data_IF_304937273200
#
_entry.id   IF_304937273200
#
_cell.length_a   1.000
_cell.length_b   1.000
_cell.length_c   1.000
_cell.angle_alpha   90.00
_cell.angle_beta   90.00
_cell.angle_gamma   90.00
#
_symmetry.space_group_name_H-M   'P 1'
#
loop_
_entity.id
_entity.type
_entity.pdbx_description
1 polymer ?
#
# COMPACT_ATOMS: atom_id res chain seq x y z
N UNK A 1 17.28 -56.39 14.34
CA UNK A 1 17.84 -55.58 13.96
C UNK A 1 16.58 -55.26 12.89
N UNK A 2 16.28 -56.04 11.88
CA UNK A 2 15.39 -55.95 10.31
C UNK A 2 13.80 -55.76 11.09
N UNK A 3 13.36 -56.05 11.82
CA UNK A 3 12.11 -55.16 12.63
C UNK A 3 12.03 -54.49 13.16
N UNK A 4 12.91 -53.57 13.62
CA UNK A 4 12.75 -51.84 13.76
C UNK A 4 13.15 -51.56 12.76
N UNK A 5 14.02 -51.71 11.76
CA UNK A 5 14.02 -50.83 10.39
C UNK A 5 13.01 -50.57 9.62
N UNK A 6 12.02 -52.29 9.59
CA UNK A 6 10.44 -51.63 9.16
C UNK A 6 9.29 -51.13 9.47
N UNK A 7 9.78 -50.51 11.15
CA UNK A 7 8.82 -49.99 11.43
C UNK A 7 8.91 -48.48 11.34
N UNK A 8 10.26 -48.09 11.61
CA UNK A 8 11.32 -46.88 11.09
C UNK A 8 10.90 -46.45 9.71
N UNK A 9 10.46 -47.26 8.93
CA UNK A 9 10.30 -47.20 7.32
C UNK A 9 8.96 -46.69 7.55
N UNK A 10 8.13 -47.69 7.99
CA UNK A 10 6.58 -47.63 7.92
C UNK A 10 6.27 -46.11 8.28
N UNK A 11 6.91 -45.48 9.38
CA UNK A 11 6.63 -44.58 10.76
C UNK A 11 7.23 -43.13 9.16
N UNK A 12 7.94 -43.34 8.89
CA UNK A 12 7.76 -42.55 7.65
C UNK A 12 7.13 -42.01 6.82
N UNK A 13 6.98 -43.27 6.05
CA UNK A 13 6.40 -43.18 4.81
C UNK A 13 4.63 -42.89 5.28
N UNK A 14 4.19 -42.72 6.61
CA UNK A 14 2.96 -42.10 6.95
C UNK A 14 2.98 -40.81 7.69
N UNK A 15 4.32 -40.26 8.17
CA UNK A 15 4.52 -38.79 8.22
C UNK A 15 4.54 -38.21 6.48
N UNK A 16 5.23 -39.17 6.05
CA UNK A 16 5.27 -38.90 4.72
C UNK A 16 4.00 -38.28 3.33
N UNK A 17 3.60 -39.51 3.63
CA UNK A 17 2.14 -39.41 2.92
C UNK A 17 1.01 -38.25 3.95
N UNK A 18 1.19 -38.00 4.82
CA UNK A 18 0.46 -37.33 6.43
C UNK A 18 0.81 -35.83 5.80
N UNK A 19 1.99 -35.39 5.30
CA UNK A 19 2.76 -34.41 4.82
C UNK A 19 2.09 -34.04 3.32
N UNK A 20 2.00 -34.85 2.52
CA UNK A 20 1.78 -34.61 1.44
C UNK A 20 0.50 -34.36 1.22
N UNK A 21 -1.00 -34.93 2.19
CA UNK A 21 -2.02 -34.51 1.77
C UNK A 21 -2.07 -33.53 2.25
N UNK A 22 -1.55 -32.73 3.33
CA UNK A 22 -1.73 -31.66 4.15
C UNK A 22 -0.91 -30.74 3.32
N UNK A 23 0.24 -30.84 2.27
CA UNK A 23 0.74 -29.89 1.37
C UNK A 23 -0.48 -29.52 0.27
N UNK A 24 -1.13 -30.97 -0.21
CA UNK A 24 -2.03 -30.86 -1.43
C UNK A 24 -3.33 -29.74 -0.78
N UNK A 25 -3.81 -30.42 0.11
CA UNK A 25 -5.12 -29.19 0.67
C UNK A 25 -4.53 -27.79 0.99
N UNK A 26 -3.46 -27.69 1.61
CA UNK A 26 -2.86 -26.04 1.38
C UNK A 26 -2.64 -25.79 -0.21
N UNK A 27 -2.37 -26.64 -0.61
CA UNK A 27 -2.20 -25.60 -2.19
C UNK A 27 -3.37 -25.83 -2.56
N UNK A 28 -4.40 -26.73 -2.77
CA UNK A 28 -5.87 -26.68 -3.45
C UNK A 28 -6.46 -25.30 -3.11
N UNK A 29 -6.37 -25.10 -1.25
CA UNK A 29 -7.01 -23.84 -0.71
C UNK A 29 -6.32 -22.55 -0.67
N UNK A 30 -5.17 -22.67 -1.46
CA UNK A 30 -4.06 -21.56 -1.35
C UNK A 30 -3.67 -20.92 -0.28
N UNK A 31 -3.40 -21.53 0.74
CA UNK A 31 -2.88 -21.23 2.17
C UNK A 31 -1.15 -21.10 2.25
N UNK A 32 -0.95 -20.07 1.81
CA UNK A 32 0.17 -19.89 1.40
C UNK A 32 1.61 -19.34 3.38
N UNK A 33 2.48 -20.26 3.48
CA UNK A 33 3.01 -20.06 4.91
C UNK A 33 3.20 -18.66 6.06
N UNK A 34 2.95 -17.48 4.82
CA UNK A 34 2.62 -16.60 5.62
C UNK A 34 1.45 -15.76 5.88
N UNK A 35 0.52 -16.55 5.23
CA UNK A 35 -0.96 -16.69 5.86
C UNK A 35 -1.19 -17.77 7.26
N UNK A 36 -0.55 -18.97 6.58
CA UNK A 36 -1.02 -19.89 8.07
C UNK A 36 -0.33 -19.49 9.33
N UNK A 37 1.19 -19.33 9.74
CA UNK A 37 1.90 -18.62 10.18
C UNK A 37 0.89 -17.63 11.10
N UNK A 38 0.79 -16.20 10.82
CA UNK A 38 -0.06 -15.65 11.59
C UNK A 38 -1.16 -16.10 11.99
N UNK A 39 -1.96 -16.86 11.57
CA UNK A 39 -3.42 -17.67 11.95
C UNK A 39 -3.29 -18.28 12.82
N UNK A 40 -2.07 -19.12 13.11
CA UNK A 40 -2.08 -20.16 14.39
C UNK A 40 -1.44 -19.11 15.27
N UNK A 41 -0.56 -18.20 15.47
CA UNK A 41 -0.10 -17.37 16.40
C UNK A 41 -1.48 -16.90 16.95
N UNK A 42 -1.91 -16.08 16.23
CA UNK A 42 -3.46 -14.87 16.88
C UNK A 42 -4.34 -16.57 17.22
N UNK A 43 -4.21 -17.68 17.00
CA UNK A 43 -5.37 -18.86 17.57
C UNK A 43 -4.83 -19.07 18.92
N UNK A 44 -3.65 -18.92 19.16
CA UNK A 44 -2.71 -18.83 20.17
C UNK A 44 -3.27 -18.09 20.90
N UNK A 45 -3.15 -17.10 21.14
CA UNK A 45 -3.44 -15.77 21.38
C UNK A 45 -4.63 -16.19 22.63
N UNK A 46 -4.17 -15.55 24.05
CA UNK A 46 -4.73 -15.63 25.26
C UNK A 46 -5.62 -16.89 25.06
N UNK A 47 -4.43 -17.57 25.20
CA UNK A 47 -4.63 -19.39 25.96
C UNK A 47 -3.87 -19.22 27.28
N UNK A 48 -3.00 -20.42 27.49
CA UNK A 48 -1.64 -20.73 28.34
C UNK A 48 -0.82 -20.50 27.50
N UNK A 49 0.82 -20.26 28.09
CA UNK A 49 1.76 -19.49 28.36
C UNK A 49 2.47 -20.72 26.97
N UNK A 50 2.53 -21.55 27.12
CA UNK A 50 3.05 -22.71 26.33
C UNK A 50 2.16 -23.04 25.05
N UNK A 51 0.24 -22.70 25.27
CA UNK A 51 -0.13 -22.53 23.46
C UNK A 51 0.71 -21.55 22.78
N UNK A 52 0.93 -20.41 23.65
CA UNK A 52 1.15 -18.75 23.06
C UNK A 52 2.17 -18.98 22.26
N UNK A 53 3.23 -19.66 22.90
CA UNK A 53 4.80 -19.87 22.73
C UNK A 53 4.78 -20.99 21.40
N UNK A 54 4.15 -21.72 21.44
CA UNK A 54 3.70 -23.18 20.27
C UNK A 54 3.34 -22.30 18.84
N UNK A 55 2.28 -21.13 19.37
CA UNK A 55 1.72 -20.33 18.33
C UNK A 55 2.60 -19.54 17.37
N UNK A 56 3.69 -18.69 18.63
CA UNK A 56 4.49 -17.63 17.86
C UNK A 56 5.71 -18.69 17.03
N UNK A 57 6.08 -19.90 18.02
CA UNK A 57 7.54 -20.71 17.31
C UNK A 57 7.06 -21.01 16.00
N UNK A 58 5.78 -21.59 15.81
CA UNK A 58 4.91 -22.18 14.84
C UNK A 58 5.05 -20.81 13.35
N UNK A 59 4.68 -19.83 13.70
CA UNK A 59 4.90 -18.61 12.95
C UNK A 59 6.22 -17.92 12.62
N UNK A 60 7.12 -17.84 13.43
CA UNK A 60 8.36 -17.77 13.06
C UNK A 60 8.88 -18.99 12.23
N UNK A 61 8.83 -19.62 12.19
CA UNK A 61 9.49 -21.18 11.94
C UNK A 61 8.66 -20.77 9.93
N UNK A 62 7.32 -20.76 10.14
CA UNK A 62 7.12 -20.99 8.61
C UNK A 62 7.05 -19.78 7.92
N UNK A 63 6.96 -18.63 8.80
CA UNK A 63 7.62 -17.02 8.02
C UNK A 63 9.00 -17.07 7.49
N UNK A 64 10.30 -17.59 8.18
CA UNK A 64 11.60 -17.80 8.30
C UNK A 64 11.96 -18.86 6.93
N UNK A 65 11.04 -19.60 7.04
CA UNK A 65 11.21 -20.80 5.63
C UNK A 65 11.04 -20.92 4.08
N UNK A 66 9.79 -19.53 4.38
CA UNK A 66 9.43 -19.05 3.03
C UNK A 66 10.18 -17.74 3.41
N UNK A 67 10.40 -16.89 4.01
CA UNK A 67 10.67 -15.42 3.56
C UNK A 67 12.33 -15.09 3.28
N UNK A 68 12.74 -16.09 4.22
CA UNK A 68 13.88 -16.05 5.18
C UNK A 68 14.04 -14.82 5.96
N UNK A 69 14.90 -14.95 6.92
CA UNK A 69 15.59 -13.94 7.83
C UNK A 69 15.93 -13.05 7.53
N UNK A 70 16.52 -12.98 6.62
CA UNK A 70 17.00 -11.07 6.12
C UNK A 70 15.89 -10.37 5.69
N UNK A 71 16.49 -8.74 6.39
CA UNK A 71 15.65 -8.00 6.18
C UNK A 71 15.85 -7.05 4.79
N UNK A 72 14.41 -6.88 4.35
CA UNK A 72 14.79 -5.43 2.92
C UNK A 72 15.60 -4.37 3.05
N UNK A 73 16.47 -3.93 2.03
CA UNK A 73 16.77 -3.17 2.82
C UNK A 73 17.29 -2.07 1.60
N UNK A 74 15.36 -1.53 1.55
CA UNK A 74 15.56 -0.37 0.95
C UNK A 74 15.82 0.86 1.10
N UNK A 75 16.16 0.88 2.52
CA UNK A 75 16.37 2.44 3.16
C UNK A 75 17.39 3.00 2.05
N UNK A 76 18.61 2.33 1.35
CA UNK A 76 19.66 2.60 0.80
C UNK A 76 19.35 3.52 -0.89
N UNK A 77 17.96 2.86 -1.15
CA UNK A 77 17.51 3.32 -2.46
C UNK A 77 17.12 4.61 -2.63
N UNK A 78 17.86 4.68 -3.81
CA UNK A 78 17.45 6.38 -4.46
C UNK A 78 17.03 5.90 -5.73
N UNK A 79 15.57 6.43 -5.92
CA UNK A 79 15.14 6.13 -7.28
C UNK A 79 13.70 7.42 -7.84
N UNK A 80 13.43 6.93 -8.60
CA UNK A 80 12.56 7.62 -9.44
C UNK A 80 10.80 8.08 -8.56
N UNK A 81 10.26 6.69 -7.82
CA UNK A 81 8.83 6.47 -6.83
C UNK A 81 9.55 7.06 -5.61
N UNK A 82 7.84 7.67 -5.14
CA UNK A 82 8.24 8.26 -3.58
C UNK A 82 9.04 10.02 -3.81
N UNK A 83 9.53 10.39 -2.73
CA UNK A 83 9.71 11.84 -2.56
C UNK A 83 11.26 12.22 -3.74
N UNK A 84 11.02 13.52 -4.22
CA UNK A 84 12.29 13.84 -4.96
C UNK A 84 12.91 14.90 -4.40
N UNK A 85 14.03 14.98 -4.48
CA UNK A 85 15.02 15.94 -4.11
C UNK A 85 14.75 17.73 -4.87
N UNK A 86 14.32 17.08 -6.33
CA UNK A 86 13.95 17.84 -7.31
C UNK A 86 12.22 18.34 -7.25
N UNK A 87 11.99 19.28 -6.86
CA UNK A 87 9.99 19.12 -6.86
C UNK A 87 10.01 18.54 -7.73
N UNK A 88 8.51 18.26 -8.19
CA UNK A 88 8.03 17.41 -9.29
C UNK A 88 7.00 18.04 -9.80
N UNK A 89 6.85 18.54 -11.27
CA UNK A 89 6.14 19.10 -12.00
C UNK A 89 5.14 19.14 -12.19
N UNK A 90 4.15 19.53 -11.93
CA UNK A 90 2.46 19.39 -11.96
C UNK A 90 1.76 20.48 -12.77
N UNK A 91 1.22 19.71 -13.85
CA UNK A 91 0.52 21.26 -14.95
C UNK A 91 -0.49 21.97 -14.33
N UNK A 92 -0.81 23.22 -14.24
CA UNK A 92 -1.54 24.04 -13.85
C UNK A 92 -1.11 24.70 -13.06
N UNK A 93 0.11 25.03 -12.62
CA UNK A 93 1.07 25.87 -11.45
C UNK A 93 0.49 27.57 -11.24
N UNK A 94 0.04 27.89 -10.72
CA UNK A 94 -0.58 29.41 -10.44
C UNK A 94 0.37 30.46 -10.59
N UNK A 95 0.60 31.15 -11.41
CA UNK A 95 1.43 32.23 -11.31
C UNK A 95 0.33 33.04 -9.95
N UNK A 96 0.02 32.82 -9.74
CA UNK A 96 -0.76 33.60 -8.71
C UNK A 96 0.26 34.28 -7.37
N UNK A 97 -0.34 35.69 -6.81
CA UNK A 97 0.48 36.15 -5.62
C UNK A 97 0.88 35.40 -4.59
N UNK A 98 2.55 35.21 -4.83
CA UNK A 98 2.89 34.63 -3.34
C UNK A 98 2.42 35.45 -2.18
N UNK A 99 2.62 34.11 -1.25
CA UNK A 99 2.42 34.85 0.26
C UNK A 99 3.86 33.87 1.30
N UNK A 100 4.47 34.44 1.55
CA UNK A 100 5.62 34.00 2.28
C UNK A 100 5.06 33.86 4.04
N UNK A 101 5.34 33.01 4.22
CA UNK A 101 5.25 32.27 5.97
C UNK A 101 6.34 32.08 6.67
N UNK A 102 6.51 32.13 7.81
CA UNK A 102 7.72 31.98 8.28
C UNK A 102 7.50 31.07 9.87
N UNK A 103 6.33 31.11 10.18
CA UNK A 103 5.62 30.28 11.44
C UNK A 103 4.05 29.28 11.10
N UNK A 104 4.03 28.83 12.49
CA UNK A 104 2.78 28.20 12.10
C UNK A 104 1.58 29.38 12.42
N UNK A 105 1.67 30.04 12.91
CA UNK A 105 0.20 30.67 12.90
C UNK A 105 0.07 31.85 11.90
N UNK A 106 1.07 32.40 11.18
CA UNK A 106 1.42 33.02 9.75
C UNK A 106 0.33 31.88 8.82
N UNK A 107 1.00 30.69 9.15
CA UNK A 107 0.67 29.35 7.63
C UNK A 107 -0.94 29.26 7.94
N UNK A 108 -1.37 29.02 9.40
CA UNK A 108 -2.66 29.08 9.83
C UNK A 108 -3.85 30.24 9.17
N UNK A 109 -3.21 31.42 9.73
CA UNK A 109 -3.93 32.77 8.76
C UNK A 109 -3.78 32.68 7.46
N UNK A 110 -3.03 32.34 6.50
CA UNK A 110 -2.73 32.01 5.04
C UNK A 110 -3.67 31.58 4.46
N UNK A 111 -3.85 30.27 5.22
CA UNK A 111 -4.66 29.14 4.45
C UNK A 111 -6.12 29.82 5.08
N UNK A 112 -6.37 30.42 5.97
CA UNK A 112 -7.85 30.74 6.55
C UNK A 112 -8.25 32.06 5.76
N UNK A 113 -7.42 32.63 5.16
CA UNK A 113 -7.98 34.22 4.29
C UNK A 113 -7.09 33.72 2.54
N UNK A 114 -7.06 32.35 2.39
CA UNK A 114 -6.57 31.91 0.73
C UNK A 114 -7.57 32.70 -0.03
N UNK A 115 -7.02 32.73 -1.49
CA UNK A 115 -7.61 33.40 -2.49
C UNK A 115 -7.64 32.16 -3.51
N UNK A 116 -8.01 32.33 -4.39
CA UNK A 116 -8.02 31.09 -5.49
C UNK A 116 -6.84 31.22 -6.64
N UNK A 117 -5.61 30.51 -6.75
CA UNK A 117 -4.67 30.98 -7.63
C UNK A 117 -3.34 31.00 -6.39
N UNK A 118 -3.56 31.57 -5.35
CA UNK A 118 -2.55 31.82 -4.39
C UNK A 118 -1.57 31.13 -3.76
N UNK A 119 -0.12 31.04 -3.78
CA UNK A 119 0.53 30.53 -3.64
C UNK A 119 1.32 30.75 -2.08
N UNK A 120 0.87 30.37 -1.35
CA UNK A 120 1.49 29.90 0.57
C UNK A 120 3.09 29.06 0.26
N UNK A 121 4.13 30.39 0.09
CA UNK A 121 5.32 29.56 0.68
C UNK A 121 5.60 29.68 1.98
N UNK A 122 6.21 28.42 2.00
CA UNK A 122 7.21 28.63 3.92
C UNK A 122 8.16 28.56 3.69
N UNK A 123 8.60 29.34 4.19
CA UNK A 123 10.22 29.56 4.49
C UNK A 123 10.83 28.32 5.13
N UNK A 124 12.01 27.81 4.65
CA UNK A 124 12.58 26.80 5.50
C UNK A 124 12.82 26.47 7.38
N UNK A 125 12.99 25.96 7.50
CA UNK A 125 12.28 25.57 8.92
C UNK A 125 11.55 24.25 9.63
N UNK A 126 11.57 24.40 10.89
CA UNK A 126 11.00 23.29 11.72
C UNK A 126 9.80 24.18 12.60
N UNK A 127 8.60 23.44 11.70
CA UNK A 127 6.97 24.76 12.39
C UNK A 127 6.32 23.29 13.79
N UNK A 128 5.68 23.52 14.78
CA UNK A 128 5.10 22.98 15.50
C UNK A 128 3.89 23.07 14.89
N UNK A 129 3.09 22.18 14.65
CA UNK A 129 1.59 22.20 14.60
C UNK A 129 0.58 21.80 15.96
N UNK A 130 0.45 22.44 16.46
CA UNK A 130 -0.55 21.69 17.65
C UNK A 130 -2.10 22.05 17.76
N UNK A 131 -2.02 22.97 16.82
CA UNK A 131 -3.75 22.75 16.44
C UNK A 131 -4.18 22.66 14.94
N UNK A 132 -5.21 21.67 14.51
CA UNK A 132 -5.55 21.35 13.22
C UNK A 132 -6.02 22.60 12.63
N UNK A 133 -4.84 22.80 11.45
CA UNK A 133 -5.30 24.10 10.12
C UNK A 133 -6.51 23.17 9.32
N UNK A 134 -7.31 24.07 9.53
CA UNK A 134 -8.74 23.90 8.56
C UNK A 134 -8.84 24.45 7.80
N UNK A 135 -8.68 24.09 6.63
CA UNK A 135 -8.63 24.28 4.83
C UNK A 135 -9.87 24.04 4.43
N UNK A 136 -10.61 25.78 4.46
CA UNK A 136 -11.93 25.71 4.06
C UNK A 136 -12.35 27.14 3.48
N UNK A 137 -11.46 27.35 2.64
CA UNK A 137 -11.55 28.32 1.19
C UNK A 137 -11.82 27.46 -0.15
N UNK A 138 -12.45 27.47 -1.18
CA UNK A 138 -12.40 27.31 -2.61
C UNK A 138 -11.52 27.23 -2.93
N UNK A 139 -10.54 26.87 -3.70
CA UNK A 139 -9.67 26.84 -5.10
C UNK A 139 -10.23 27.21 -6.24
N UNK A 140 -9.98 27.18 -6.99
CA UNK A 140 -10.59 27.07 -8.60
C UNK A 140 -9.97 25.70 -9.34
N UNK A 141 -10.50 25.35 -10.42
CA UNK A 141 -9.57 24.32 -11.43
C UNK A 141 -8.64 24.90 -11.91
N UNK A 142 -8.26 25.95 -12.95
CA UNK A 142 -7.73 26.69 -13.57
C UNK A 142 -6.60 27.78 -12.63
N UNK A 143 -7.06 27.52 -10.91
CA UNK A 143 -6.66 28.56 -10.15
C UNK A 143 -6.58 27.91 -8.63
N UNK A 144 -5.75 26.76 -8.91
CA UNK A 144 -5.78 26.07 -7.58
C UNK A 144 -5.11 26.87 -6.10
N UNK A 145 -4.97 26.62 -5.03
CA UNK A 145 -4.79 27.18 -3.79
C UNK A 145 -3.03 25.97 -3.47
N UNK A 146 -2.14 27.02 -3.61
CA UNK A 146 -1.08 25.54 -3.28
C UNK A 146 0.02 26.19 -2.40
N UNK A 147 0.40 25.01 -1.56
CA UNK A 147 0.80 25.44 0.01
C UNK A 147 2.07 24.73 -0.33
N UNK A 148 3.49 24.92 0.09
CA UNK A 148 4.79 24.55 -0.30
C UNK A 148 6.01 24.79 0.29
N UNK A 149 6.72 24.06 0.07
CA UNK A 149 7.69 24.61 0.27
C UNK A 149 8.79 24.99 -1.28
N UNK A 150 10.21 26.00 -1.16
CA UNK A 150 10.22 25.83 -1.99
C UNK A 150 11.34 24.89 -2.70
N UNK A 151 12.01 24.72 -1.76
CA UNK A 151 13.07 23.21 -1.76
C UNK A 151 12.82 22.42 -1.16
N UNK A 152 11.94 21.03 -1.64
CA UNK A 152 11.99 20.07 -0.92
C UNK A 152 12.69 19.75 -0.07
N UNK A 153 12.28 19.16 1.05
CA UNK A 153 12.87 18.48 2.73
C UNK A 153 13.15 20.29 2.85
N UNK A 154 13.25 20.98 2.76
CA UNK A 154 13.48 22.32 3.60
C UNK A 154 12.93 23.29 4.82
N UNK A 155 11.13 22.56 4.62
CA UNK A 155 10.54 22.62 5.32
C UNK A 155 9.24 21.51 6.32
N UNK A 156 9.95 21.50 7.39
CA UNK A 156 9.10 20.70 8.62
C UNK A 156 8.50 20.92 9.64
N UNK A 157 6.74 20.52 9.40
CA UNK A 157 5.66 20.47 9.92
C UNK A 157 5.54 19.34 11.10
N UNK A 158 5.67 19.77 12.36
CA UNK A 158 5.56 18.29 13.61
C UNK A 158 4.22 18.67 13.92
N UNK A 159 3.06 17.65 13.32
CA UNK A 159 2.14 17.97 13.56
C UNK A 159 1.80 17.22 14.79
N UNK A 160 1.53 17.75 16.32
CA UNK A 160 0.97 17.50 17.69
C UNK A 160 -0.40 17.77 18.08
N UNK A 161 -1.00 17.14 16.87
CA UNK A 161 -3.00 17.04 16.97
C UNK A 161 -3.14 15.84 16.33
N UNK A 162 -4.25 15.41 16.17
CA UNK A 162 -4.95 14.25 15.76
C UNK A 162 -5.24 14.78 14.29
N UNK A 163 -5.29 15.26 13.53
CA UNK A 163 -5.47 15.92 12.25
C UNK A 163 -4.60 16.73 11.76
N UNK A 164 -3.62 16.88 10.94
CA UNK A 164 -2.96 17.94 10.86
C UNK A 164 -3.15 19.15 10.21
N UNK A 165 -3.96 18.82 8.55
CA UNK A 165 -5.05 19.47 7.81
C UNK A 165 -6.15 18.95 7.41
N UNK A 166 -6.80 19.63 7.63
CA UNK A 166 -8.85 19.13 7.42
C UNK A 166 -9.16 19.72 6.39
N UNK A 167 -8.88 19.25 5.43
CA UNK A 167 -9.30 19.43 3.61
C UNK A 167 -10.61 19.75 3.31
N UNK A 168 -11.88 20.57 3.79
CA UNK A 168 -12.94 20.49 3.37
C UNK A 168 -13.13 21.45 2.28
N UNK A 169 -12.34 21.89 1.54
CA UNK A 169 -12.74 22.77 0.37
C UNK A 169 -11.90 22.02 -1.09
N UNK A 170 -12.00 22.74 -2.53
CA UNK A 170 -11.93 21.97 -3.10
C UNK A 170 -10.74 22.71 -3.75
N UNK A 171 -10.05 22.19 -4.35
CA UNK A 171 -8.77 22.48 -5.70
C UNK A 171 -7.38 22.95 -4.23
N UNK A 172 -7.27 22.12 -3.75
CA UNK A 172 -5.74 22.13 -2.77
C UNK A 172 -4.75 21.41 -3.08
N UNK A 173 -3.45 21.96 -3.21
CA UNK A 173 -2.36 21.55 -3.49
C UNK A 173 -1.20 21.87 -2.10
N UNK A 174 -0.76 20.42 -1.81
CA UNK A 174 0.07 20.61 -1.26
C UNK A 174 1.87 19.91 -1.60
N UNK A 175 2.52 20.77 -1.54
CA UNK A 175 3.57 20.36 -2.28
C UNK A 175 5.47 20.49 -2.01
N UNK A 176 6.08 19.31 -1.37
CA UNK A 176 7.15 19.46 -1.29
C UNK A 176 7.76 19.27 0.39
N UNK A 177 6.83 19.20 0.77
CA UNK A 177 6.77 19.24 2.55
C UNK A 177 7.17 18.47 3.16
N UNK A 178 7.72 18.38 4.42
CA UNK A 178 7.93 16.92 5.51
C UNK A 178 6.58 17.57 6.29
N UNK A 179 6.25 16.39 6.72
CA UNK A 179 5.07 16.31 7.83
C UNK A 179 5.32 15.11 8.42
N UNK A 180 5.46 15.41 10.05
CA UNK A 180 5.80 14.34 11.13
C UNK A 180 4.76 14.31 11.85
N UNK A 181 4.26 13.50 12.41
CA UNK A 181 3.17 13.14 13.44
C UNK A 181 4.30 13.53 14.75
N UNK A 182 4.13 13.76 15.81
CA UNK A 182 4.93 13.84 16.73
C UNK A 182 4.29 13.35 18.40
N UNK A 183 2.96 12.98 17.91
CA UNK A 183 2.26 12.28 19.14
C UNK A 183 2.69 10.92 19.54
N UNK A 184 2.75 10.90 21.35
CA UNK A 184 2.81 9.27 21.54
C UNK A 184 1.57 8.63 21.25
N UNK A 185 -0.03 9.17 20.76
CA UNK A 185 -0.66 8.01 20.34
C UNK A 185 -1.77 9.31 19.71
N UNK A 186 -2.01 8.91 18.91
CA UNK A 186 -3.21 9.67 18.30
C UNK A 186 -2.72 10.61 17.29
N UNK A 187 -1.70 10.74 17.14
CA UNK A 187 -1.47 11.43 15.23
C UNK A 187 -2.33 10.34 14.22
N UNK A 188 -3.33 10.49 14.16
CA UNK A 188 -4.30 9.83 12.83
C UNK A 188 -3.84 9.89 11.57
N UNK A 189 -3.90 11.66 11.53
CA UNK A 189 -3.91 11.77 9.75
C UNK A 189 -3.23 13.73 9.25
N UNK A 190 -2.31 13.04 8.67
CA UNK A 190 -1.19 14.95 7.80
C UNK A 190 -2.51 15.37 7.36
N UNK A 191 -3.34 14.57 6.36
CA UNK A 191 -4.29 15.28 5.77
C UNK A 191 -5.88 14.49 5.61
N UNK A 192 -6.49 14.95 6.16
CA UNK A 192 -7.83 14.50 6.11
C UNK A 192 -9.10 15.26 5.13
N UNK A 193 -9.13 14.71 4.01
CA UNK A 193 -9.86 15.09 2.88
C UNK A 193 -11.27 14.54 2.89
N UNK A 194 -12.21 15.66 3.63
CA UNK A 194 -13.19 15.39 3.80
C UNK A 194 -14.62 16.16 2.97
N UNK A 195 -15.83 15.31 3.20
CA UNK A 195 -16.63 16.38 2.38
C UNK A 195 -16.93 17.25 0.87
N UNK A 196 -16.44 18.93 0.94
CA UNK A 196 -16.32 19.22 0.09
C UNK A 196 -14.91 19.57 -0.69
N UNK A 197 -13.37 18.53 0.19
CA UNK A 197 -12.89 18.23 -0.38
C UNK A 197 -12.14 17.92 -1.97
N UNK A 198 -12.90 17.97 -2.67
CA UNK A 198 -12.42 17.27 -4.15
C UNK A 198 -11.39 17.98 -5.00
N UNK A 199 -10.83 17.10 -5.77
CA UNK A 199 -9.42 17.44 -6.54
C UNK A 199 -8.41 18.39 -5.33
N UNK A 200 -8.13 17.75 -4.70
CA UNK A 200 -7.10 17.50 -3.73
C UNK A 200 -5.57 17.12 -4.29
N UNK A 201 -4.50 17.65 -4.36
CA UNK A 201 -2.90 17.06 -4.49
C UNK A 201 -2.36 17.35 -3.25
N UNK A 202 -1.95 15.98 -2.82
CA UNK A 202 -0.60 16.35 -2.48
C UNK A 202 0.60 15.58 -3.45
N UNK A 203 1.70 16.59 -3.29
CA UNK A 203 2.68 16.07 -4.48
C UNK A 203 3.94 16.33 -3.76
N UNK A 204 4.76 15.16 -3.99
CA UNK A 204 6.12 15.28 -3.31
C UNK A 204 6.60 15.36 -2.23
N UNK A 205 5.94 15.11 -1.15
CA UNK A 205 5.88 15.30 0.19
C UNK A 205 6.34 13.51 0.97
N UNK A 206 6.85 13.96 2.07
CA UNK A 206 7.51 13.14 2.90
C UNK A 206 6.59 13.29 4.24
N UNK A 207 5.73 12.12 4.68
CA UNK A 207 4.68 11.95 5.36
C UNK A 207 4.98 10.50 6.74
N UNK A 208 5.33 10.87 8.09
CA UNK A 208 6.13 10.38 8.91
C UNK A 208 4.99 10.05 9.69
N UNK A 209 4.90 8.63 10.74
CA UNK A 209 4.13 8.25 11.94
C UNK A 209 2.80 9.15 11.83
N UNK A 210 2.26 8.59 11.17
CA UNK A 210 0.71 8.58 10.95
C UNK A 210 -0.15 7.34 11.44
N UNK A 211 -1.34 7.09 11.71
CA UNK A 211 -2.44 6.17 11.69
C UNK A 211 -2.74 5.96 9.98
N UNK A 212 -3.09 6.79 9.71
CA UNK A 212 -3.25 6.85 8.54
C UNK A 212 -2.84 8.96 7.56
N UNK A 213 -1.92 8.22 7.31
CA UNK A 213 -1.44 9.95 6.68
C UNK A 213 -2.17 10.83 5.85
N UNK A 214 -2.93 10.12 4.63
CA UNK A 214 -3.83 10.20 4.02
C UNK A 214 -5.21 10.30 4.21
N UNK A 215 -6.11 10.34 5.15
CA UNK A 215 -7.40 9.96 5.31
C UNK A 215 -8.66 10.73 4.57
N UNK A 216 -9.21 9.64 3.47
CA UNK A 216 -10.54 10.53 2.41
C UNK A 216 -11.62 9.51 3.43
N UNK A 217 -12.51 10.56 3.25
CA UNK A 217 -14.07 10.19 3.77
C UNK A 217 -15.00 11.61 2.92
N UNK A 218 -16.21 10.63 2.72
CA UNK A 218 -17.47 11.37 2.33
C UNK A 218 -17.51 12.03 4.27
N UNK A 219 -18.39 13.30 3.74
CA UNK A 219 -19.05 14.18 5.34
C UNK A 219 -20.30 15.09 4.51
N UNK A 220 -20.93 14.72 5.39
CA UNK A 220 -22.75 15.76 5.01
C UNK A 220 -22.95 14.98 3.58
N UNK A 221 -22.80 13.60 3.03
CA UNK A 221 -23.41 13.03 2.05
C UNK A 221 -22.41 13.31 0.66
N UNK A 222 -21.27 14.54 0.80
CA UNK A 222 -20.74 14.92 0.07
C UNK A 222 -19.18 14.16 0.11
N UNK A 223 -18.41 13.14 -1.31
CA UNK A 223 -17.45 12.64 -1.19
C UNK A 223 -16.38 13.27 -2.10
N UNK A 224 -15.16 13.22 -1.41
CA UNK A 224 -13.87 14.10 -1.72
C UNK A 224 -13.64 13.33 -3.16
N UNK A 225 -14.16 13.48 -4.46
CA UNK A 225 -13.63 12.71 -5.68
C UNK A 225 -12.36 13.64 -6.19
N UNK A 226 -11.94 12.96 -7.26
CA UNK A 226 -10.59 13.63 -8.23
C UNK A 226 -9.56 13.95 -7.40
N UNK A 227 -9.33 13.02 -6.44
CA UNK A 227 -7.96 13.74 -5.49
C UNK A 227 -6.78 13.16 -6.05
N UNK A 228 -5.35 13.16 -5.88
CA UNK A 228 -3.79 12.93 -6.60
C UNK A 228 -3.10 12.67 -5.66
N UNK A 229 -2.54 11.95 -5.54
CA UNK A 229 -1.28 11.67 -4.71
C UNK A 229 -0.55 10.84 -5.66
N UNK A 230 0.62 12.08 -5.56
CA UNK A 230 2.03 11.91 -6.61
C UNK A 230 3.19 12.00 -6.22
N UNK A 231 4.46 11.03 -6.07
CA UNK A 231 5.30 10.87 -6.04
C UNK A 231 5.94 11.52 -4.67
N UNK A 232 4.32 10.88 -3.64
CA UNK A 232 5.00 10.99 -1.99
C UNK A 232 5.40 9.91 -1.34
N UNK A 233 6.32 10.03 -0.48
CA UNK A 233 6.91 9.07 0.74
C UNK A 233 6.39 8.93 2.01
N UNK A 234 5.18 7.87 2.00
CA UNK A 234 4.59 7.97 3.62
C UNK A 234 4.85 6.56 4.33
N UNK A 235 5.67 6.76 5.20
CA UNK A 235 6.30 5.53 6.20
C UNK A 235 5.70 6.16 7.83
N UNK A 236 6.07 4.98 8.61
CA UNK A 236 6.26 4.94 9.82
C UNK A 236 7.52 4.52 10.65
N UNK A 237 8.14 5.14 11.48
CA UNK A 237 9.67 4.99 12.06
C UNK A 237 9.37 3.47 13.40
N UNK A 238 8.14 3.20 13.70
CA UNK A 238 7.61 2.34 14.67
C UNK A 238 6.47 2.08 14.52
N UNK A 239 6.01 1.26 14.94
CA UNK A 239 5.00 0.09 15.24
C UNK A 239 3.99 0.98 16.14
N UNK A 240 2.67 1.73 15.22
CA UNK A 240 1.27 2.61 15.68
C UNK A 240 1.17 2.46 16.94
N UNK A 241 1.33 2.60 18.52
CA UNK A 241 -0.04 2.32 19.32
C UNK A 241 -0.91 2.35 19.45
N UNK A 242 -2.19 1.62 18.44
CA UNK A 242 -3.28 1.92 18.50
C UNK A 242 -4.05 0.77 18.15
N UNK A 243 -5.53 0.94 18.33
CA UNK A 243 -6.38 -0.27 17.86
C UNK A 243 -7.17 0.36 17.04
N UNK A 244 -7.03 1.48 16.49
CA UNK A 244 -7.63 2.39 15.37
C UNK A 244 -7.19 1.77 13.70
N UNK A 245 -7.30 1.89 13.03
CA UNK A 245 -7.15 1.63 11.71
C UNK A 245 -5.88 2.27 11.42
N UNK A 246 -4.64 1.17 10.86
CA UNK A 246 -3.46 1.74 10.29
C UNK A 246 -3.36 1.52 8.70
N UNK A 247 -3.50 2.93 8.42
CA UNK A 247 -3.20 2.57 6.71
C UNK A 247 -3.45 3.44 5.94
N UNK A 248 -1.89 4.07 5.65
CA UNK A 248 -1.34 5.51 5.07
C UNK A 248 -1.66 6.39 4.07
N UNK A 249 -2.66 5.08 3.07
CA UNK A 249 -3.78 6.11 2.38
C UNK A 249 -5.15 5.31 2.68
N UNK A 250 -6.07 6.12 3.03
CA UNK A 250 -7.31 5.44 3.43
C UNK A 250 -8.70 6.06 2.37
N UNK A 251 -9.05 5.66 1.54
CA UNK A 251 -9.97 6.14 1.06
C UNK A 251 -11.27 5.57 0.77
N UNK A 252 -12.58 5.80 1.67
CA UNK A 252 -13.73 5.47 1.62
C UNK A 252 -14.54 6.53 0.97
N UNK A 253 -15.83 5.91 0.31
CA UNK A 253 -16.38 6.68 -0.46
C UNK A 253 -16.22 7.51 -1.73
N UNK A 254 -14.65 7.88 -1.98
CA UNK A 254 -14.44 8.57 -2.90
C UNK A 254 -13.83 7.74 -4.18
N UNK A 255 -13.96 8.29 -5.13
CA UNK A 255 -13.72 7.73 -6.79
C UNK A 255 -12.61 8.82 -7.42
N UNK A 256 -12.69 8.45 -8.95
CA UNK A 256 -11.52 9.10 -9.50
C UNK A 256 -10.54 9.63 -9.07
N UNK A 257 -9.83 8.81 -7.69
CA UNK A 257 -8.71 9.46 -7.38
C UNK A 257 -7.73 8.51 -8.23
N UNK A 258 -6.04 9.39 -8.55
CA UNK A 258 -5.35 8.72 -8.82
C UNK A 258 -4.00 8.85 -8.23
N UNK A 259 -3.28 7.66 -7.76
CA UNK A 259 -2.36 7.77 -6.70
C UNK A 259 -0.78 6.94 -7.70
N UNK A 260 0.25 7.74 -7.87
CA UNK A 260 1.12 7.48 -8.57
C UNK A 260 2.50 7.72 -7.96
N UNK A 261 2.96 6.86 -8.36
CA UNK A 261 4.49 7.02 -7.97
C UNK A 261 5.03 7.65 -6.29
N UNK A 262 3.63 6.61 -5.64
CA UNK A 262 4.56 7.03 -4.35
C UNK A 262 4.93 5.71 -3.63
N UNK A 263 5.75 6.10 -2.48
CA UNK A 263 7.03 5.02 -2.23
C UNK A 263 5.86 4.77 -0.72
N UNK A 264 4.82 4.07 -0.21
CA UNK A 264 4.51 3.38 1.25
C UNK A 264 5.59 2.02 1.98
N UNK A 265 5.52 2.52 3.13
CA UNK A 265 6.38 1.47 3.80
C UNK A 265 6.18 1.54 6.01
N UNK A 266 6.23 0.37 6.04
CA UNK A 266 6.47 0.43 7.55
C UNK A 266 4.75 0.61 8.27
N UNK A 267 3.81 0.01 7.96
CA UNK A 267 2.78 0.52 8.57
C UNK A 267 2.41 -0.59 9.52
N UNK A 268 2.67 -0.84 10.65
CA UNK A 268 2.29 -2.19 11.50
C UNK A 268 1.18 -1.29 12.41
N UNK A 269 -0.24 -1.95 12.69
CA UNK A 269 -0.45 -1.67 13.68
C UNK A 269 -0.51 -2.62 15.11
N UNK A 270 -0.29 -1.86 16.24
CA UNK A 270 0.19 -2.13 17.52
C UNK A 270 -0.85 -3.50 18.57
N UNK A 271 -2.86 -2.70 18.09
CA UNK A 271 -3.12 -3.19 18.85
C UNK A 271 -4.75 -3.65 18.24
N UNK A 272 -6.13 -3.86 18.53
CA UNK A 272 -6.77 -4.19 18.12
C UNK A 272 -6.71 -5.96 17.61
N UNK A 273 -6.96 -6.00 16.37
CA UNK A 273 -7.07 -6.54 14.97
C UNK A 273 -5.52 -7.13 14.81
N UNK A 274 -4.95 -5.92 15.06
CA UNK A 274 -3.41 -5.68 14.21
C UNK A 274 -3.32 -5.96 13.28
N UNK A 275 -4.06 -6.17 12.05
CA UNK A 275 -4.04 -5.60 10.93
C UNK A 275 -3.89 -4.13 9.86
N UNK A 276 -3.21 -4.47 9.24
CA UNK A 276 -3.11 -2.81 8.86
C UNK A 276 -2.94 -3.24 6.92
N UNK A 277 -2.95 -2.28 6.42
CA UNK A 277 -3.38 -2.00 5.30
C UNK A 277 -2.30 -0.83 4.75
N UNK A 278 -1.32 -1.10 3.24
CA UNK A 278 -0.70 0.07 2.81
C UNK A 278 -1.09 1.02 2.45
N UNK A 279 -2.49 0.49 1.18
CA UNK A 279 -3.10 1.62 0.85
C UNK A 279 -4.34 0.96 0.39
N UNK A 280 -5.71 1.58 0.30
CA UNK A 280 -6.99 1.66 0.85
C UNK A 280 -7.87 2.11 0.13
N UNK A 281 -8.69 1.48 -0.98
CA UNK A 281 -9.98 2.05 -1.31
C UNK A 281 -11.21 1.16 -1.06
N UNK A 282 -12.15 2.05 -0.51
CA UNK A 282 -13.75 1.35 -0.07
C UNK A 282 -14.76 2.52 -0.19
N UNK A 283 -16.11 1.94 0.42
CA UNK A 283 -16.82 2.46 0.61
C UNK A 283 -17.58 3.04 -0.49
N UNK A 284 -18.15 1.95 -1.37
CA UNK A 284 -18.96 2.06 -2.37
C UNK A 284 -18.10 3.37 -3.51
N UNK A 285 -17.30 3.63 -3.79
CA UNK A 285 -16.48 4.25 -4.69
C UNK A 285 -16.11 3.52 -5.82
N UNK A 286 -15.38 4.59 -6.59
CA UNK A 286 -15.26 4.01 -8.39
C UNK A 286 -14.04 4.48 -8.78
N UNK A 287 -13.73 3.47 -9.88
CA UNK A 287 -12.50 3.91 -10.44
C UNK A 287 -11.24 5.14 -10.00
N UNK A 288 -10.85 4.36 -9.12
CA UNK A 288 -9.92 4.61 -8.54
C UNK A 288 -8.49 4.09 -9.95
N UNK A 289 -7.46 4.82 -9.50
CA UNK A 289 -6.31 4.74 -10.38
C UNK A 289 -4.88 4.07 -9.32
N UNK A 290 -4.70 2.94 -9.20
CA UNK A 290 -3.52 3.02 -8.32
C UNK A 290 -2.47 2.77 -9.02
N UNK A 291 -1.24 3.18 -9.33
CA UNK A 291 -0.09 2.95 -10.45
C UNK A 291 0.60 3.60 -10.35
N UNK A 292 2.06 2.60 -10.49
CA UNK A 292 3.65 2.79 -10.81
C UNK A 292 4.32 2.97 -8.89
N UNK A 293 3.14 2.81 -8.12
CA UNK A 293 3.46 3.09 -6.71
C UNK A 293 4.37 1.87 -6.08
N UNK A 294 5.52 1.45 -4.99
CA UNK A 294 6.07 1.15 -4.39
C UNK A 294 5.68 0.83 -3.14
N UNK A 295 4.80 -0.55 -2.80
CA UNK A 295 4.98 -0.43 -1.06
C UNK A 295 5.46 -1.48 -0.27
N UNK A 296 6.27 -1.23 0.57
CA UNK A 296 7.17 -2.04 0.99
C UNK A 296 6.48 -2.12 2.56
N UNK A 297 5.73 -3.55 2.29
CA UNK A 297 4.60 -3.38 3.67
C UNK A 297 5.75 -3.57 5.12
N UNK A 298 6.66 -4.36 4.75
CA UNK A 298 7.71 -4.36 5.92
C UNK A 298 9.62 -4.14 5.42
N UNK A 299 9.55 -2.84 5.90
CA UNK A 299 11.11 -2.54 5.50
C UNK A 299 11.95 -2.44 6.29
N UNK A 300 11.53 -1.56 7.41
CA UNK A 300 12.58 -1.02 8.56
C UNK A 300 11.90 -2.18 10.03
N UNK A 301 10.63 -2.43 9.89
CA UNK A 301 10.25 -3.32 10.97
C UNK A 301 9.78 -4.35 10.73
N UNK A 302 10.49 -5.46 9.79
CA UNK A 302 10.12 -6.35 9.70
C UNK A 302 10.05 -7.21 10.74
N UNK A 303 9.41 -8.73 10.44
CA UNK A 303 9.10 -9.57 11.06
C UNK A 303 8.63 -9.29 12.67
N UNK A 304 8.07 -7.98 13.03
CA UNK A 304 7.25 -7.57 14.26
C UNK A 304 5.86 -8.14 13.55
N UNK A 305 5.04 -8.62 14.76
CA UNK A 305 3.67 -8.77 15.02
C UNK A 305 2.99 -8.47 13.96
N UNK A 306 1.79 -9.17 13.45
CA UNK A 306 0.46 -8.21 13.06
C UNK A 306 0.32 -8.94 11.34
N UNK A 307 -0.33 -8.33 10.88
CA UNK A 307 -0.64 -8.37 9.02
C UNK A 307 -0.63 -7.46 8.41
N UNK A 308 0.23 -7.24 7.42
CA UNK A 308 0.26 -6.35 6.84
C UNK A 308 -0.02 -6.99 4.95
N UNK A 309 -1.42 -6.33 4.43
CA UNK A 309 -1.68 -6.13 3.32
C UNK A 309 -0.95 -5.03 2.69
N UNK A 310 -1.11 -5.27 1.33
CA UNK A 310 0.07 -4.49 0.69
C UNK A 310 -1.05 -3.24 -0.01
N UNK A 311 -1.65 -3.77 -1.35
CA UNK A 311 -2.84 -2.66 -1.55
C UNK A 311 -4.42 -3.25 -1.72
N UNK A 312 -4.94 -3.04 -0.79
CA UNK A 312 -6.83 -3.19 -0.89
C UNK A 312 -7.54 -2.31 -1.88
N UNK A 313 -8.62 -3.19 -2.10
CA UNK A 313 -10.03 -2.60 -2.67
C UNK A 313 -11.03 -3.71 -2.24
N UNK A 314 -11.94 -2.40 -1.57
CA UNK A 314 -12.68 -3.23 -0.41
C UNK A 314 -12.44 -3.88 0.73
N UNK A 315 -12.96 -4.63 2.09
CA UNK A 315 -12.67 -5.26 3.26
C UNK A 315 -12.93 -4.63 3.88
N UNK A 316 -12.77 -3.23 4.34
CA UNK A 316 -12.73 -2.69 5.47
C UNK A 316 -13.94 -2.79 6.43
N UNK A 317 -14.65 -3.45 6.21
CA UNK A 317 -16.17 -3.38 6.73
C UNK A 317 -16.94 -1.93 7.00
N UNK A 318 -17.05 -1.40 6.04
CA UNK A 318 -17.60 0.05 6.02
C UNK A 318 -19.00 -0.29 6.32
N UNK A 319 -19.55 0.93 7.27
CA UNK A 319 -21.05 0.66 7.88
C UNK A 319 -21.64 1.18 6.42
N UNK A 320 -23.00 0.52 6.22
CA UNK A 320 -23.84 0.95 5.12
C UNK A 320 -24.05 2.89 4.82
N UNK A 321 -24.26 3.48 6.53
CA UNK A 321 -24.07 4.86 6.62
C UNK A 321 -23.01 5.73 6.21
N UNK A 322 -21.67 5.09 6.11
CA UNK A 322 -20.55 5.81 5.35
C UNK A 322 -20.19 5.47 3.88
N UNK A 323 -20.61 4.94 3.13
CA UNK A 323 -21.08 4.41 2.00
C UNK A 323 -21.42 5.18 1.01
N UNK A 324 -21.07 5.58 0.00
CA UNK A 324 -21.54 6.73 -1.39
C UNK A 324 -22.87 6.42 -1.49
N UNK A 325 -23.48 5.44 -1.69
CA UNK A 325 -24.63 4.59 -1.85
C UNK A 325 -25.79 4.19 -0.86
N UNK A 326 -25.23 4.17 0.33
CA UNK A 326 -25.89 3.83 1.37
C UNK A 326 -25.78 2.80 1.60
N UNK A 327 -25.39 1.69 1.24
CA UNK A 327 -25.57 -0.21 1.06
C UNK A 327 -24.66 -0.72 1.37
N UNK A 328 -23.33 -0.50 0.54
CA UNK A 328 -22.10 -1.12 0.68
C UNK A 328 -22.18 -1.80 0.06
N UNK A 329 -23.28 -2.68 -1.33
CA UNK A 329 -23.32 -3.60 -1.81
C UNK A 329 -22.36 -4.03 -2.00
N UNK A 330 -21.26 -2.99 -2.95
CA UNK A 330 -19.98 -2.92 -3.29
C UNK A 330 -18.77 -2.20 -2.36
N UNK A 331 -18.10 -2.48 -1.74
CA UNK A 331 -17.06 -1.72 -1.45
C UNK A 331 -16.29 -0.42 -2.49
N UNK A 332 -15.97 -1.19 -3.68
CA UNK A 332 -15.27 -0.37 -5.05
C UNK A 332 -15.52 -0.98 -6.10
N UNK A 333 -15.81 -0.02 -7.37
CA UNK A 333 -15.92 -0.71 -8.52
C UNK A 333 -15.08 -0.28 -9.57
N UNK A 334 -14.78 -0.90 -10.46
CA UNK A 334 -14.00 -0.29 -12.06
C UNK A 334 -12.80 0.39 -11.39
N UNK A 335 -11.96 -0.19 -10.55
CA UNK A 335 -10.60 0.38 -10.31
C UNK A 335 -9.42 -0.59 -10.75
N UNK A 336 -8.60 0.51 -10.98
CA UNK A 336 -7.10 -0.05 -11.49
C UNK A 336 -6.24 -0.38 -10.80
N UNK A 337 -5.42 -1.25 -10.62
CA UNK A 337 -3.82 -1.27 -10.31
C UNK A 337 -2.96 -1.89 -10.93
N UNK A 338 -2.48 -0.96 -11.06
CA UNK A 338 -0.69 -1.26 -12.23
C UNK A 338 0.44 -0.50 -12.24
N UNK A 339 1.20 -1.71 -12.68
CA UNK A 339 2.67 -1.34 -12.62
C UNK A 339 2.97 -1.15 -10.73
N UNK A 340 2.58 -1.72 -10.49
CA UNK A 340 2.76 -1.45 -8.88
C UNK A 340 4.01 -2.79 -8.39
N UNK A 341 4.74 -2.07 -7.73
CA UNK A 341 5.81 -3.23 -7.39
C UNK A 341 5.38 -3.05 -5.64
N UNK A 342 5.01 -4.28 -5.01
CA UNK A 342 4.54 -4.49 -4.01
C UNK A 342 5.35 -5.23 -3.12
N UNK A 343 6.03 -5.72 -2.00
CA UNK A 343 7.17 -6.01 -1.50
C UNK A 343 7.03 -6.79 -0.10
N UNK A 344 7.30 -7.32 0.62
CA UNK A 344 7.90 -7.55 2.10
C UNK A 344 6.39 -7.80 2.85
N UNK A 345 5.17 -8.35 2.11
CA UNK A 345 4.00 -8.30 3.00
C UNK A 345 3.83 -9.62 4.09
N UNK A 346 3.14 -9.34 5.18
CA UNK A 346 3.25 -11.10 5.94
C UNK A 346 1.78 -11.61 5.34
N UNK A 347 0.96 -10.51 4.59
CA UNK A 347 -0.65 -11.16 4.18
C UNK A 347 -0.67 -10.97 2.37
N UNK A 348 -1.81 -10.92 2.26
CA UNK A 348 -1.42 -10.62 0.34
C UNK A 348 -0.98 -9.46 0.22
N UNK A 349 -0.23 -9.62 -0.93
CA UNK A 349 -0.09 -8.50 -1.18
C UNK A 349 -1.25 -7.09 -2.29
N UNK A 350 -1.93 -7.93 -2.56
CA UNK A 350 -2.80 -7.30 -3.27
C UNK A 350 -4.40 -8.00 -2.47
N UNK A 351 -5.55 -7.31 -2.12
CA UNK A 351 -7.09 -7.61 -1.78
C UNK A 351 -7.89 -7.23 -2.26
N UNK A 352 -8.96 -7.86 -2.65
CA UNK A 352 -10.21 -7.46 -2.91
C UNK A 352 -11.12 -8.23 -1.93
N UNK A 353 -12.33 -7.49 -1.75
CA UNK A 353 -13.03 -7.36 -0.83
C UNK A 353 -14.36 -6.76 -1.05
N UNK A 354 -15.84 -7.43 -1.85
CA UNK A 354 -16.35 -6.52 -2.54
C UNK A 354 -16.07 -5.83 -3.41
N UNK A 355 -14.87 -5.88 -3.91
CA UNK A 355 -14.49 -4.90 -5.21
C UNK A 355 -15.30 -5.56 -6.73
N UNK A 356 -15.69 -5.06 -7.17
CA UNK A 356 -16.49 -5.67 -8.78
C UNK A 356 -15.10 -4.98 -10.00
N UNK A 357 -15.57 -5.77 -10.65
CA UNK A 357 -15.02 -5.38 -12.11
C UNK A 357 -13.60 -4.98 -11.92
N UNK A 358 -12.93 -4.94 -11.31
CA UNK A 358 -11.51 -4.54 -11.04
C UNK A 358 -10.11 -4.82 -12.20
N UNK A 359 -9.47 -4.33 -12.22
CA UNK A 359 -8.63 -4.62 -13.05
C UNK A 359 -7.22 -4.53 -12.69
N UNK A 360 -5.96 -5.70 -12.73
CA UNK A 360 -4.83 -5.68 -11.71
C UNK A 360 -3.83 -5.91 -13.10
N UNK A 361 -3.20 -4.86 -13.09
CA UNK A 361 -2.23 -5.45 -14.67
C UNK A 361 -0.64 -5.02 -14.41
N UNK A 362 0.23 -5.59 -14.78
CA UNK A 362 1.13 -5.47 -15.06
C UNK A 362 2.14 -4.96 -13.54
N UNK A 363 1.47 -5.67 -12.62
CA UNK A 363 1.96 -5.65 -10.54
C UNK A 363 2.91 -6.47 -10.87
N UNK A 364 4.16 -6.39 -9.97
CA UNK A 364 5.28 -7.21 -9.40
C UNK A 364 4.79 -7.13 -7.96
N UNK A 365 4.66 -8.77 -7.52
CA UNK A 365 4.66 -8.96 -6.20
C UNK A 365 5.56 -9.93 -5.56
N UNK A 366 6.50 -9.70 -4.63
CA UNK A 366 7.56 -10.03 -4.02
C UNK A 366 7.24 -10.60 -2.21
N UNK A 367 8.03 -11.50 -2.03
CA UNK A 367 7.44 -11.66 -0.46
C UNK A 367 6.57 -11.27 -0.27
N UNK A 368 4.89 -11.87 -0.90
CA UNK A 368 3.54 -11.06 -0.11
C UNK A 368 2.73 -12.64 -0.53
N UNK A 369 1.72 -12.98 -0.20
CA UNK A 369 0.90 -13.86 -0.09
C UNK A 369 -0.14 -13.79 -1.94
N UNK A 370 0.56 -12.95 -2.72
CA UNK A 370 -0.07 -12.67 -3.53
C UNK A 370 -1.29 -12.11 -3.87
N UNK A 371 -2.27 -12.47 -4.66
CA UNK A 371 -3.63 -11.42 -4.97
C UNK A 371 -4.69 -12.96 -4.26
N UNK A 372 -5.84 -12.09 -3.51
CA UNK A 372 -7.07 -12.70 -3.30
C UNK A 372 -8.18 -11.58 -3.55
N UNK A 373 -8.85 -12.28 -4.48
CA UNK A 373 -10.05 -11.67 -4.85
C UNK A 373 -11.30 -13.14 -4.18
N UNK A 374 -11.66 -11.91 -2.77
CA UNK A 374 -12.82 -12.77 -2.17
C UNK A 374 -14.27 -12.64 -2.25
N UNK A 375 -14.98 -13.20 -1.85
CA UNK A 375 -16.69 -13.20 -2.38
C UNK A 375 -17.40 -12.95 -3.55
N UNK A 376 -18.50 -13.35 -3.62
CA UNK A 376 -19.33 -13.29 -5.06
C UNK A 376 -19.20 -11.54 -5.73
N UNK A 377 -19.25 -10.69 -5.14
CA UNK A 377 -19.03 -9.11 -4.93
C UNK A 377 -17.97 -8.53 -5.39
N UNK A 378 -16.65 -9.68 -5.73
CA UNK A 378 -15.54 -8.91 -6.42
C UNK A 378 -15.33 -9.88 -7.42
N UNK A 379 -14.93 -8.91 -8.34
CA UNK A 379 -13.94 -9.98 -9.76
C UNK A 379 -13.24 -8.78 -10.05
N UNK A 380 -12.27 -9.28 -11.06
CA UNK A 380 -10.57 -9.18 -11.62
C UNK A 380 -10.11 -9.48 -12.41
N UNK A 381 -9.97 -8.91 -13.62
CA UNK A 381 -9.37 -9.01 -14.13
C UNK A 381 -7.94 -9.00 -13.75
N UNK A 382 -7.15 -9.85 -14.40
CA UNK A 382 -5.66 -10.07 -13.73
C UNK A 382 -4.66 -10.59 -14.66
N UNK A 383 -3.90 -9.77 -15.82
CA UNK A 383 -2.94 -10.21 -16.51
C UNK A 383 -1.51 -8.79 -16.71
N UNK A 384 -0.57 -10.13 -17.24
CA UNK A 384 0.93 -9.23 -17.16
C UNK A 384 1.43 -9.06 -15.84
N UNK A 385 1.13 -9.99 -14.79
CA UNK A 385 1.31 -9.92 -12.98
C UNK A 385 2.64 -10.87 -12.79
N UNK A 386 3.44 -9.86 -12.07
CA UNK A 386 4.54 -11.38 -11.67
C UNK A 386 4.34 -11.31 -10.15
N UNK A 387 4.58 -12.76 -9.82
CA UNK A 387 3.49 -13.02 -8.17
C UNK A 387 4.45 -13.61 -7.70
N UNK A 388 5.60 -13.48 -6.87
CA UNK A 388 6.56 -14.65 -5.89
C UNK A 388 5.29 -14.76 -4.70
N UNK A 389 4.53 -15.65 -4.69
CA UNK A 389 2.98 -15.96 -4.04
C UNK A 389 1.70 -16.08 -4.91
N UNK A 390 0.33 -16.91 -4.54
CA UNK A 390 -0.20 -17.26 -5.79
C UNK A 390 -1.38 -15.87 -5.50
N UNK A 391 -2.23 -16.39 -7.19
CA UNK A 391 -3.54 -15.81 -7.24
C UNK A 391 -4.89 -16.80 -6.67
N UNK A 392 -5.54 -16.29 -6.13
CA UNK A 392 -6.51 -16.99 -5.75
C UNK A 392 -7.98 -16.80 -5.51
N UNK A 393 -8.93 -17.34 -5.85
CA UNK A 393 -10.38 -16.72 -5.47
C UNK A 393 -10.82 -17.77 -4.00
N UNK A 394 -11.42 -16.38 -3.30
CA UNK A 394 -11.98 -17.06 -1.93
C UNK A 394 -13.27 -16.84 -1.88
N UNK A 395 -13.91 -18.08 -1.12
CA UNK A 395 -15.21 -17.59 -0.42
C UNK A 395 -16.09 -17.19 -1.97
N UNK A 396 -15.95 -17.93 -2.97
CA UNK A 396 -16.14 -17.56 -4.80
C UNK A 396 -16.35 -16.08 -5.39
N UNK A 397 -14.99 -15.62 -5.32
CA UNK A 397 -14.75 -14.28 -5.59
C UNK A 397 -14.57 -14.64 -7.31
N UNK A 398 -14.48 -13.94 -8.65
CA UNK A 398 -14.50 -14.57 -9.60
C UNK A 398 -13.52 -13.87 -10.36
N UNK A 399 -12.44 -14.30 -10.84
CA UNK A 399 -11.06 -14.17 -11.65
C UNK A 399 -11.06 -14.78 -12.76
N UNK A 400 -10.85 -13.50 -13.71
CA UNK A 400 -10.36 -13.92 -15.32
C UNK A 400 -9.02 -13.57 -15.37
N UNK A 401 -8.40 -14.72 -15.62
CA UNK A 401 -7.06 -15.07 -15.58
C UNK A 401 -6.79 -14.63 -16.88
N UNK A 402 -5.61 -13.59 -17.35
CA UNK A 402 -4.61 -12.92 -18.21
C UNK A 402 -3.41 -14.09 -18.44
N UNK A 403 -2.31 -14.11 -19.24
CA UNK A 403 -0.81 -14.31 -18.54
C UNK A 403 -0.30 -13.58 -17.40
N UNK A 404 -0.25 -14.65 -16.63
CA UNK A 404 0.49 -14.45 -14.84
C UNK A 404 1.55 -15.32 -14.78
N UNK A 405 2.57 -14.93 -14.32
CA UNK A 405 3.70 -15.71 -13.63
C UNK A 405 3.32 -15.61 -12.05
N UNK A 406 3.17 -16.84 -11.46
CA UNK A 406 2.85 -17.86 -10.12
C UNK A 406 3.70 -18.15 -9.18
N UNK A 407 4.07 -18.00 -8.12
CA UNK A 407 4.43 -19.07 -7.78
C UNK A 407 3.63 -20.16 -6.94
N UNK A 408 4.01 -21.54 -6.45
CA UNK A 408 2.99 -22.49 -6.21
C UNK A 408 2.72 -22.61 -4.69
N UNK A 409 1.81 -22.90 -4.13
CA UNK A 409 1.90 -22.92 -2.82
C UNK A 409 2.66 -23.67 -2.19
N UNK A 410 2.82 -25.29 -2.66
CA UNK A 410 3.87 -26.29 -2.55
C UNK A 410 5.43 -25.75 -2.60
N UNK A 411 5.77 -24.89 -2.84
CA UNK A 411 7.20 -24.18 -3.47
C UNK A 411 7.49 -23.22 -2.49
N UNK A 412 6.22 -22.32 -1.90
CA UNK A 412 6.69 -21.50 -1.21
C UNK A 412 6.56 -22.43 0.67
N UNK A 413 6.23 -23.49 0.53
CA UNK A 413 6.20 -24.16 2.06
C UNK A 413 7.95 -24.74 1.88
N UNK A 414 8.30 -25.49 0.49
CA UNK A 414 9.74 -25.41 0.51
C UNK A 414 10.73 -24.43 0.58
N UNK A 415 10.38 -23.16 0.77
CA UNK A 415 11.36 -21.65 0.49
C UNK A 415 11.46 -21.72 -0.77
N UNK A 416 11.15 -22.20 -1.78
CA UNK A 416 11.63 -21.83 -3.32
C UNK A 416 10.59 -21.26 -3.82
N UNK A 417 11.28 -19.92 -4.11
CA UNK A 417 10.65 -18.75 -4.92
C UNK A 417 11.05 -18.43 -6.46
N UNK A 418 10.57 -18.92 -7.46
CA UNK A 418 10.91 -18.71 -8.46
C UNK A 418 10.88 -17.54 -9.43
N UNK A 419 9.60 -16.89 -9.20
CA UNK A 419 9.31 -15.35 -9.37
C UNK A 419 10.50 -14.42 -8.72
N UNK A 420 11.03 -14.47 -7.47
CA UNK A 420 12.07 -13.32 -6.59
C UNK A 420 13.25 -13.86 -7.38
N UNK A 421 13.36 -15.38 -7.95
CA UNK A 421 14.79 -15.32 -8.25
C UNK A 421 15.26 -15.20 -9.60
N UNK A 422 14.25 -14.32 -10.61
CA UNK A 422 14.91 -13.90 -11.27
C UNK A 422 15.25 -12.78 -11.16
N UNK A 423 15.42 -12.16 -9.57
CA UNK A 423 16.09 -10.22 -9.59
C UNK A 423 17.87 -10.97 -8.59
N UNK A 424 18.43 -9.59 -9.24
CA UNK A 424 19.79 -10.02 -8.94
C UNK A 424 19.70 -9.65 -6.90
N UNK A 425 19.33 -9.11 -6.83
CA UNK A 425 19.25 -8.72 -4.81
C UNK A 425 18.15 -8.12 -4.50
N UNK A 426 16.81 -9.26 -5.09
CA UNK A 426 15.45 -8.21 -4.08
C UNK A 426 15.39 -8.10 -2.54
N UNK A 427 16.37 -8.85 -1.93
CA UNK A 427 16.45 -8.14 -0.65
C UNK A 427 17.37 -7.00 -0.39
N UNK A 428 18.27 -6.67 -1.06
CA UNK A 428 19.20 -5.68 -1.30
C UNK A 428 18.24 -4.41 -1.91
N UNK A 429 16.81 -4.57 -2.45
CA UNK A 429 15.91 -4.01 -3.49
C UNK A 429 16.74 -3.39 -4.88
N UNK A 430 17.47 -4.45 -5.22
CA UNK A 430 17.90 -4.74 -6.64
C UNK A 430 17.04 -5.82 -7.49
N UNK A 431 15.58 -5.32 -7.80
CA UNK A 431 15.53 -5.54 -8.88
C UNK A 431 15.39 -6.04 -10.67
N UNK A 432 16.77 -5.36 -10.65
CA UNK A 432 17.44 -5.63 -11.96
C UNK A 432 17.21 -7.39 -12.28
N UNK A 433 17.00 -7.79 -13.60
CA UNK A 433 16.88 -9.07 -13.73
C UNK A 433 18.56 -9.60 -14.09
N UNK A 434 18.56 -10.97 -13.66
CA UNK A 434 19.41 -11.62 -13.06
C UNK A 434 20.09 -11.94 -15.04
N UNK A 435 18.96 -12.35 -15.40
CA UNK A 435 18.83 -12.94 -17.35
C UNK A 435 17.70 -11.97 -17.45
N UNK A 436 17.99 -11.78 -18.60
CA UNK A 436 16.67 -11.33 -19.83
C UNK A 436 15.75 -12.06 -19.52
N UNK A 437 14.67 -11.39 -18.35
CA UNK A 437 13.06 -12.35 -18.29
C UNK A 437 12.60 -12.18 -19.73
N UNK A 438 11.31 -13.13 -19.21
CA UNK A 438 10.72 -13.92 -20.25
C UNK A 438 9.83 -12.70 -20.52
N UNK A 439 9.36 -12.63 -22.24
CA UNK A 439 8.03 -11.60 -22.91
C UNK A 439 7.50 -12.25 -22.28
N UNK A 440 5.52 -11.67 -22.57
CA UNK A 440 4.69 -12.20 -22.70
C UNK A 440 3.76 -12.38 -24.23
N UNK A 441 3.24 -13.11 -24.36
CA UNK A 441 2.83 -13.91 -25.82
C UNK A 441 2.27 -13.18 -26.30
N UNK A 442 1.27 -12.22 -25.66
CA UNK A 442 0.11 -11.33 -26.16
C UNK A 442 0.75 -9.68 -25.50
N UNK A 443 0.17 -9.01 -26.51
CA UNK A 443 0.60 -7.40 -26.56
C UNK A 443 -0.18 -6.49 -25.45
N UNK A 444 0.70 -5.98 -24.51
CA UNK A 444 0.51 -5.14 -23.23
C UNK A 444 -0.32 -4.14 -23.86
N UNK A 445 -1.47 -3.54 -22.98
CA UNK A 445 -1.84 -2.40 -22.67
C UNK A 445 -0.80 -1.01 -22.50
N UNK A 446 -0.84 0.11 -23.67
CA UNK A 446 -0.37 0.80 -23.61
C UNK A 446 0.05 1.99 -22.62
N UNK A 447 0.21 1.69 -21.66
CA UNK A 447 0.70 2.63 -19.88
C UNK A 447 1.99 2.36 -19.68
N UNK A 448 3.08 3.21 -19.37
CA UNK A 448 4.19 3.55 -18.89
C UNK A 448 4.03 2.30 -17.47
N UNK A 449 5.18 1.66 -17.83
CA UNK A 449 5.74 1.09 -16.24
C UNK A 449 6.48 1.73 -15.14
N UNK A 450 6.59 0.98 -14.24
CA UNK A 450 7.22 1.76 -12.72
C UNK A 450 7.94 2.85 -13.34
N UNK A 451 9.00 2.44 -14.28
CA UNK A 451 10.21 3.05 -14.26
C UNK A 451 9.95 4.09 -15.92
N UNK A 452 8.83 4.20 -16.33
CA UNK A 452 8.34 5.48 -16.99
C UNK A 452 8.61 4.56 -18.27
N UNK A 453 9.29 3.59 -18.95
CA UNK A 453 9.41 2.98 -20.04
C UNK A 453 8.02 2.75 -20.53
N UNK A 454 7.86 3.28 -22.03
CA UNK A 454 6.49 2.58 -22.44
C UNK A 454 6.76 1.34 -23.15
N UNK A 455 6.36 0.07 -22.85
CA UNK A 455 5.96 -0.93 -23.27
C UNK A 455 5.15 -1.27 -24.80
N UNK A 456 6.38 -1.25 -25.68
CA UNK A 456 6.08 -2.18 -27.14
C UNK A 456 5.89 -3.09 -27.10
N UNK A 457 4.50 -3.35 -28.00
CA UNK A 457 4.26 -5.11 -28.47
C UNK A 457 4.10 -5.86 -27.38
N UNK A 458 5.39 -6.84 -26.96
CA UNK A 458 5.04 -7.73 -25.77
C UNK A 458 6.08 -7.65 -24.55
N UNK A 459 5.49 -6.76 -23.53
CA UNK A 459 5.82 -6.47 -22.34
C UNK A 459 6.66 -7.83 -21.56
N UNK A 460 7.37 -7.46 -20.31
CA UNK A 460 8.00 -8.58 -19.69
C UNK A 460 6.38 -8.66 -18.40
N UNK A 461 6.61 -9.46 -17.79
CA UNK A 461 6.06 -9.73 -16.63
C UNK A 461 6.62 -8.76 -15.52
N UNK A 462 5.04 -8.19 -14.93
CA UNK A 462 5.15 -7.62 -14.02
C UNK A 462 5.62 -6.13 -14.42
N UNK A 463 6.06 -4.93 -13.11
CA UNK A 463 5.69 -3.64 -12.97
C UNK A 463 6.76 -3.32 -13.96
N UNK A 464 7.71 -3.76 -14.67
CA UNK A 464 8.68 -2.80 -14.95
C UNK A 464 9.43 -3.34 -16.35
N UNK A 465 9.95 -2.98 -17.39
CA UNK A 465 11.32 -3.97 -18.17
C UNK A 465 12.19 -3.22 -18.18
N UNK A 466 12.60 -2.48 -17.36
CA UNK A 466 14.47 -2.78 -16.75
C UNK A 466 14.06 -1.69 -15.38
N UNK A 467 14.57 -2.26 -14.24
CA UNK A 467 14.31 -1.37 -13.51
C UNK A 467 15.72 -0.83 -12.87
N UNK A 468 16.98 -0.68 -13.40
CA UNK A 468 17.67 -0.45 -13.83
C UNK A 468 17.46 1.35 -14.18
N UNK A 469 15.92 1.57 -14.62
CA UNK A 469 15.71 2.78 -15.24
C UNK A 469 14.66 3.40 -13.90
N UNK A 470 14.44 3.17 -13.34
CA UNK A 470 13.91 3.11 -11.51
C UNK A 470 14.88 3.72 -10.70
N UNK A 471 16.29 3.68 -11.20
CA UNK A 471 17.42 4.30 -10.43
C UNK A 471 17.91 5.26 -10.55
N UNK A 472 18.59 6.17 -9.53
CA UNK A 472 19.15 7.49 -9.95
C UNK A 472 20.62 7.79 -9.77
#
# INVERSE_FOLDING_TARGET
MRRFLGVGLAGLALTAIGGGVLLYYLDDYGITPRSLGPYVERRGDGHSPLVEKIGATANRWLVSMDRGELPLRAQAWSGAVGMQETGVRVPGRPAGQGVLVADSEGLRRAIGAALPGQVITILPGRYRIEREMYVGRPGAEDAPIVVRADVPGSVHLEMATGEGFKIAAPYWRFENLVLQGVCASGCDHAFHVAGKGHHFAAVNNLMVDFNAHVKVNAEGGRPPDHGLLLSNTLRNESVRATASAVTPVDLVAASHWVIRHNLVSDFIKGGGDRISYGMFAKGGGGHNLMEQNVVLCEDRLRGLPGQRVGLSLGGGGTGAGFCRDGKCITEQEDSILRANLIASCSDDGIYLNAAARSKLVHNTLVDTGGVTVRYPTSSATLDGNLVDGIIRSRDNGILHLGENRVSSVARLFAGMHPQRALFRDPLGFDFRWREPAERRASAGEAAPDLCGAQPAGHPRFGAFEDFSACLK
#
